data_IF_578332958099
#
_entry.id   IF_578332958099
#
_cell.length_a   1.000
_cell.length_b   1.000
_cell.length_c   1.000
_cell.angle_alpha   90.00
_cell.angle_beta   90.00
_cell.angle_gamma   90.00
#
_symmetry.space_group_name_H-M   'P 1'
#
loop_
_entity.id
_entity.type
_entity.pdbx_description
1 polymer ?
#
# COMPACT_ATOMS: atom_id res chain seq x y z
N UNK A 1 17.70 -33.38 0.43
CA UNK A 1 16.47 -33.26 1.45
C UNK A 1 16.36 -31.84 1.31
N UNK A 2 15.31 -31.36 0.28
CA UNK A 2 14.29 -30.18 0.42
C UNK A 2 15.14 -28.70 0.54
N UNK A 3 15.98 -28.31 -0.48
CA UNK A 3 16.16 -26.67 -0.73
C UNK A 3 14.59 -26.45 -1.31
N UNK A 4 13.68 -27.14 -2.13
CA UNK A 4 12.58 -26.22 -2.48
C UNK A 4 11.11 -26.29 -1.02
N UNK A 5 11.49 -26.78 -0.28
CA UNK A 5 10.23 -26.08 0.95
C UNK A 5 10.67 -25.18 1.94
N UNK A 6 11.54 -24.40 1.55
CA UNK A 6 11.92 -23.02 2.24
C UNK A 6 11.45 -22.02 1.29
N UNK A 7 11.65 -21.88 -0.10
CA UNK A 7 10.85 -21.06 -0.90
C UNK A 7 9.53 -21.20 -0.77
N UNK A 8 8.98 -22.46 -0.91
CA UNK A 8 7.34 -22.12 -0.17
C UNK A 8 7.04 -21.89 0.88
N UNK A 9 7.78 -22.12 2.07
CA UNK A 9 7.42 -21.81 3.08
C UNK A 9 7.19 -19.86 2.80
N UNK A 10 8.42 -19.46 2.49
CA UNK A 10 8.21 -17.93 1.97
C UNK A 10 7.49 -17.37 1.08
N UNK A 11 7.01 -18.06 0.12
CA UNK A 11 5.87 -17.03 -0.51
C UNK A 11 5.01 -17.58 -0.06
N UNK A 12 4.61 -18.58 0.61
CA UNK A 12 3.11 -19.11 1.49
C UNK A 12 3.49 -18.03 2.06
N UNK A 13 4.29 -17.37 3.41
CA UNK A 13 3.96 -16.40 4.47
C UNK A 13 3.83 -15.10 3.86
N UNK A 14 4.55 -14.42 2.20
CA UNK A 14 4.25 -13.28 1.91
C UNK A 14 2.98 -13.14 1.62
N UNK A 15 2.43 -14.57 0.60
CA UNK A 15 1.07 -14.05 0.60
C UNK A 15 -0.04 -14.26 1.20
N UNK A 16 -0.43 -14.82 2.58
CA UNK A 16 -0.88 -14.78 3.56
C UNK A 16 -1.10 -13.43 4.60
N UNK A 17 0.21 -12.89 4.49
CA UNK A 17 -0.07 -11.08 4.85
C UNK A 17 -0.70 -10.16 4.23
N UNK A 18 -0.30 -10.55 2.65
CA UNK A 18 -1.03 -9.67 1.27
C UNK A 18 -2.62 -9.44 2.09
N UNK A 19 -2.93 -10.97 2.10
CA UNK A 19 -4.11 -11.65 2.43
C UNK A 19 -4.66 -10.75 3.64
N UNK A 20 -4.22 -11.06 4.98
CA UNK A 20 -4.53 -10.31 5.74
C UNK A 20 -4.63 -9.08 6.21
N UNK A 21 -3.50 -8.35 5.52
CA UNK A 21 -3.20 -6.91 5.89
C UNK A 21 -4.76 -6.13 5.05
N UNK A 22 -4.97 -6.75 3.84
CA UNK A 22 -5.90 -6.64 2.73
C UNK A 22 -7.77 -6.79 3.02
N UNK A 23 -7.54 -7.53 3.91
CA UNK A 23 -8.78 -8.23 5.13
C UNK A 23 -9.27 -7.07 5.91
N UNK A 24 -8.15 -6.51 6.77
CA UNK A 24 -8.26 -5.32 7.35
C UNK A 24 -9.20 -4.05 7.59
N UNK A 25 -8.28 -3.65 6.15
CA UNK A 25 -8.76 -2.79 5.11
C UNK A 25 -10.19 -2.69 4.54
N UNK A 26 -10.56 -4.04 3.89
CA UNK A 26 -11.65 -4.18 3.36
C UNK A 26 -13.40 -4.04 4.77
N UNK A 27 -12.82 -4.15 5.70
CA UNK A 27 -13.43 -3.90 6.50
C UNK A 27 -14.13 -2.66 7.81
N UNK A 28 -13.45 -1.62 7.13
CA UNK A 28 -12.96 -0.59 7.73
C UNK A 28 -14.52 0.23 7.14
N UNK A 29 -15.76 1.46 8.12
CA UNK A 29 -16.90 2.15 7.85
C UNK A 29 -16.15 3.46 8.12
N UNK A 30 -15.38 3.88 7.68
CA UNK A 30 -15.05 5.44 7.39
C UNK A 30 -13.71 5.68 6.87
N UNK A 31 -13.50 6.59 6.07
CA UNK A 31 -12.51 7.26 5.98
C UNK A 31 -11.26 7.22 7.29
N UNK A 32 -12.22 8.34 8.42
CA UNK A 32 -11.74 8.54 9.68
C UNK A 32 -11.04 7.02 10.25
N UNK A 33 -11.49 6.58 9.90
CA UNK A 33 -10.91 5.16 11.23
C UNK A 33 -9.86 4.52 10.16
N UNK A 34 -9.74 5.10 8.33
CA UNK A 34 -9.08 4.51 8.20
C UNK A 34 -7.73 4.97 8.08
N UNK A 35 -7.87 6.48 8.05
CA UNK A 35 -6.62 7.29 8.45
C UNK A 35 -6.23 7.09 9.98
N UNK A 36 -7.10 6.73 10.99
CA UNK A 36 -6.57 5.94 12.44
C UNK A 36 -5.87 5.07 12.51
N UNK A 37 -6.62 4.10 11.57
CA UNK A 37 -5.41 2.92 11.33
C UNK A 37 -4.02 3.30 10.60
N UNK A 38 -3.45 3.80 9.79
CA UNK A 38 -2.90 3.86 9.05
C UNK A 38 -1.59 4.70 9.77
N UNK A 39 -1.81 6.01 10.58
CA UNK A 39 -1.48 7.07 11.52
C UNK A 39 -0.85 5.97 12.71
N UNK A 40 -1.33 4.57 12.90
CA UNK A 40 -0.62 4.25 13.94
C UNK A 40 0.80 3.52 13.41
N UNK A 41 0.69 3.49 11.96
CA UNK A 41 2.70 3.54 11.16
C UNK A 41 3.31 4.55 10.83
N UNK A 42 2.99 5.25 10.94
CA UNK A 42 3.78 6.37 11.04
C UNK A 42 4.42 6.98 12.25
N UNK A 43 6.11 7.95 12.23
CA UNK A 43 6.58 7.86 13.21
C UNK A 43 6.02 8.96 14.09
N UNK A 44 5.87 8.86 15.55
CA UNK A 44 5.23 9.88 16.30
C UNK A 44 6.09 10.95 16.90
N UNK A 45 7.61 10.68 16.64
CA UNK A 45 9.01 11.72 17.14
C UNK A 45 9.51 11.33 15.90
N UNK A 46 10.63 12.13 15.96
CA UNK A 46 11.71 12.91 15.74
C UNK A 46 13.12 11.71 15.96
N UNK A 47 12.77 10.31 15.52
CA UNK A 47 13.09 9.43 16.35
C UNK A 47 14.36 8.25 14.67
N UNK A 48 14.31 8.75 13.62
CA UNK A 48 15.25 8.13 12.80
C UNK A 48 16.14 9.00 12.70
N UNK A 49 17.25 7.91 12.33
CA UNK A 49 18.82 8.51 12.42
C UNK A 49 18.51 8.87 10.72
N UNK A 50 19.23 9.39 10.45
CA UNK A 50 19.75 10.22 9.37
C UNK A 50 20.16 9.32 7.84
N UNK A 51 20.38 8.09 8.61
CA UNK A 51 21.17 7.58 7.22
C UNK A 51 19.92 6.23 7.22
N UNK A 52 18.92 6.44 8.22
CA UNK A 52 17.67 5.90 8.11
C UNK A 52 16.59 6.38 7.28
N UNK A 53 16.85 7.44 7.61
CA UNK A 53 15.63 8.69 6.86
C UNK A 53 16.15 8.85 5.21
N UNK A 54 17.11 9.13 5.15
CA UNK A 54 17.46 8.99 3.63
C UNK A 54 17.45 7.75 2.34
N UNK A 55 17.74 5.94 3.39
CA UNK A 55 17.18 5.01 3.27
C UNK A 55 15.80 5.06 2.81
N UNK A 56 15.01 5.85 3.38
CA UNK A 56 13.74 5.53 3.23
C UNK A 56 12.48 6.66 2.38
N UNK A 57 13.94 7.27 1.87
CA UNK A 57 13.14 7.78 0.60
C UNK A 57 13.29 7.05 -0.39
N UNK A 58 12.23 7.71 -1.00
CA UNK A 58 11.76 6.85 -2.77
C UNK A 58 13.08 7.14 -3.64
N UNK A 59 13.13 6.52 -4.33
CA UNK A 59 14.37 6.62 -6.06
C UNK A 59 13.91 7.71 -7.03
N UNK A 60 14.60 7.97 -7.95
CA UNK A 60 14.15 8.45 -8.73
C UNK A 60 12.43 8.15 -9.86
N UNK A 61 12.91 6.57 -10.09
CA UNK A 61 12.23 5.48 -10.67
C UNK A 61 10.75 5.16 -9.84
N UNK A 62 10.72 5.09 -8.39
CA UNK A 62 9.80 5.07 -7.33
C UNK A 62 8.88 6.17 -7.93
N UNK A 63 9.33 7.15 -7.79
CA UNK A 63 8.74 8.50 -8.25
C UNK A 63 8.16 8.54 -9.57
N UNK A 64 8.42 8.34 -10.93
CA UNK A 64 7.92 8.55 -11.75
C UNK A 64 6.79 7.12 -12.23
N UNK A 65 6.96 6.46 -11.77
CA UNK A 65 6.00 5.10 -10.94
C UNK A 65 4.93 5.37 -10.36
N UNK A 66 5.50 6.26 -9.06
CA UNK A 66 4.16 6.76 -8.13
C UNK A 66 3.47 7.71 -9.16
N UNK A 67 3.94 8.78 -9.68
CA UNK A 67 3.09 9.68 -10.16
C UNK A 67 2.03 9.10 -11.37
N UNK A 68 2.81 7.89 -12.07
CA UNK A 68 1.96 7.38 -13.35
C UNK A 68 0.65 6.43 -12.68
N UNK A 69 1.31 5.69 -11.53
CA UNK A 69 -0.35 5.11 -10.75
C UNK A 69 -1.15 6.15 -10.17
N UNK A 70 -1.21 6.99 -9.72
CA UNK A 70 -1.54 8.12 -9.17
C UNK A 70 -2.60 8.72 -10.47
N UNK A 71 -1.86 9.02 -11.66
CA UNK A 71 -2.52 9.85 -12.29
C UNK A 71 -3.60 8.37 -13.09
N UNK A 72 -2.85 7.21 -13.35
CA UNK A 72 -4.13 6.16 -14.35
C UNK A 72 -5.12 6.07 -12.85
N UNK A 73 -5.06 6.00 -11.87
CA UNK A 73 -6.14 5.86 -10.57
C UNK A 73 -7.04 7.18 -10.54
N UNK A 74 -6.29 8.26 -10.54
CA UNK A 74 -7.17 9.06 -10.87
C UNK A 74 -8.21 9.77 -12.21
N UNK A 75 -7.68 9.02 -12.55
CA UNK A 75 -8.40 9.44 -14.34
C UNK A 75 -9.73 8.45 -14.25
N UNK A 76 -9.53 7.04 -13.71
CA UNK A 76 -10.75 6.33 -13.65
C UNK A 76 -11.73 7.09 -13.24
N UNK A 77 -13.45 6.15 -13.95
CA UNK A 77 -14.20 6.42 -13.40
C UNK A 77 -15.07 5.53 -11.73
N UNK A 78 -14.37 4.31 -12.08
CA UNK A 78 -14.99 3.34 -11.00
C UNK A 78 -13.46 2.30 -10.48
N UNK A 79 -13.32 2.07 -9.88
CA UNK A 79 -12.25 1.18 -9.36
C UNK A 79 -12.48 -0.26 -9.88
N UNK A 80 -13.37 -0.70 -10.28
CA UNK A 80 -13.71 -1.93 -10.85
C UNK A 80 -12.37 -2.78 -11.56
N UNK A 81 -11.20 -2.02 -11.97
CA UNK A 81 -10.39 -2.87 -12.76
C UNK A 81 -9.33 -2.72 -12.00
N UNK A 82 -9.36 -2.52 -10.93
CA UNK A 82 -7.97 -2.07 -9.68
C UNK A 82 -8.04 -3.26 -8.86
N UNK A 83 -7.63 -4.74 -9.18
CA UNK A 83 -7.10 -5.54 -8.52
C UNK A 83 -5.93 -5.70 -7.85
N UNK A 84 -5.36 -7.06 -7.74
CA UNK A 84 -3.61 -7.38 -6.70
C UNK A 84 -3.14 -7.82 -8.14
N UNK A 85 -3.37 -7.76 -9.37
CA UNK A 85 -2.41 -7.81 -10.69
C UNK A 85 -2.08 -6.13 -10.97
N UNK A 86 -2.82 -5.36 -10.54
CA UNK A 86 -3.02 -3.87 -10.79
C UNK A 86 -1.49 -3.44 -10.33
N UNK A 87 -0.48 -3.86 -10.08
CA UNK A 87 0.38 -3.27 -9.32
C UNK A 87 1.76 -3.77 -10.02
N UNK A 88 1.53 -5.18 -10.79
CA UNK A 88 2.50 -5.98 -11.40
C UNK A 88 3.28 -5.10 -12.80
N UNK A 89 2.60 -3.78 -13.29
CA UNK A 89 3.47 -3.07 -14.16
C UNK A 89 4.31 -2.10 -13.60
N UNK A 90 4.35 -2.01 -12.24
CA UNK A 90 5.20 -0.98 -11.45
C UNK A 90 6.43 -1.83 -10.72
N UNK A 91 7.17 -2.44 -11.55
CA UNK A 91 8.09 -3.47 -10.88
C UNK A 91 9.01 -2.75 -9.37
N UNK A 92 9.44 -1.03 -9.23
CA UNK A 92 9.58 -0.10 -8.33
C UNK A 92 8.86 -0.63 -7.30
N UNK A 93 7.45 -0.38 -7.79
CA UNK A 93 6.63 0.13 -6.82
C UNK A 93 5.96 -1.20 -5.66
N UNK A 94 6.04 -2.51 -6.76
CA UNK A 94 5.13 -3.83 -6.77
C UNK A 94 5.53 -4.39 -5.22
N UNK A 95 6.93 -4.07 -4.01
CA UNK A 95 7.36 -4.69 -3.32
C UNK A 95 7.13 -4.05 -2.34
N UNK A 96 6.55 -2.69 -2.09
CA UNK A 96 6.76 -1.60 -1.14
C UNK A 96 4.84 -1.49 -0.95
N UNK A 97 3.95 -1.70 -2.05
CA UNK A 97 2.71 -0.91 -2.33
C UNK A 97 1.87 -1.93 -2.03
N UNK A 98 0.45 -1.95 -1.84
CA UNK A 98 -0.74 -2.06 -1.77
C UNK A 98 -1.53 -1.45 -2.51
N UNK A 99 -2.62 -2.20 -3.11
CA UNK A 99 -3.77 -1.06 -3.60
C UNK A 99 -5.18 -1.87 -2.72
N UNK A 100 -5.95 -1.70 -2.62
CA UNK A 100 -6.92 -2.01 -1.47
C UNK A 100 -8.75 -0.85 -2.07
N UNK A 101 -9.25 -2.04 -3.00
CA UNK A 101 -10.92 -0.74 -2.56
C UNK A 101 -11.47 -0.96 -1.50
N UNK A 102 -12.23 0.13 -0.87
CA UNK A 102 -12.61 0.34 0.02
C UNK A 102 -14.13 0.66 -0.07
N UNK A 103 -15.41 -0.32 0.05
CA UNK A 103 -16.64 0.31 -0.19
C UNK A 103 -16.94 0.35 -1.50
N UNK A 104 -16.31 -0.22 -2.43
CA UNK A 104 -16.36 0.42 -4.21
C UNK A 104 -16.18 2.03 -4.40
N UNK A 105 -15.86 2.65 -3.22
CA UNK A 105 -15.64 3.47 -2.89
C UNK A 105 -14.50 4.54 -3.50
N UNK A 106 -13.44 4.05 -2.94
CA UNK A 106 -12.43 4.17 -2.26
C UNK A 106 -11.01 3.53 -2.85
N UNK A 107 -10.25 4.17 -3.64
CA UNK A 107 -8.68 3.48 -3.97
C UNK A 107 -8.17 4.10 -3.05
N UNK A 108 -7.48 2.89 -2.05
CA UNK A 108 -6.40 3.44 -1.43
C UNK A 108 -5.29 2.45 -1.75
N UNK A 109 -4.24 3.89 -2.15
CA UNK A 109 -2.52 3.19 -2.09
C UNK A 109 -1.73 3.27 -0.56
N UNK A 110 -1.49 2.21 -0.78
CA UNK A 110 -0.87 2.38 0.76
C UNK A 110 0.39 1.40 1.14
N UNK A 111 1.48 2.25 1.50
CA UNK A 111 2.58 1.06 1.99
C UNK A 111 2.13 -0.21 2.22
N UNK A 112 2.90 -1.30 1.73
CA UNK A 112 2.48 -2.33 2.79
C UNK A 112 2.88 -2.64 4.20
N UNK A 113 1.78 -3.11 5.14
CA UNK A 113 1.69 -3.19 6.42
C UNK A 113 2.45 -3.93 7.20
N UNK A 114 3.29 -3.38 8.12
CA UNK A 114 4.19 -4.31 8.65
C UNK A 114 3.92 -5.41 9.75
N UNK A 115 4.45 -6.47 9.70
CA UNK A 115 3.94 -7.46 10.87
C UNK A 115 4.20 -7.10 12.42
N UNK A 116 5.42 -6.68 13.10
CA UNK A 116 5.73 -5.96 14.13
C UNK A 116 5.01 -5.10 14.69
N UNK A 117 4.22 -4.41 13.94
CA UNK A 117 3.74 -3.05 15.00
C UNK A 117 4.99 -2.00 14.00
N UNK A 118 5.98 -2.44 13.32
CA UNK A 118 6.82 -1.45 12.79
C UNK A 118 6.38 -0.26 12.37
N UNK A 119 7.56 0.97 12.30
CA UNK A 119 6.82 1.82 11.01
C UNK A 119 6.82 1.16 9.50
N UNK A 120 6.34 2.32 8.92
CA UNK A 120 6.18 2.37 7.20
C UNK A 120 8.12 1.63 7.32
N UNK A 121 8.35 1.03 6.18
CA UNK A 121 9.93 1.16 5.99
C UNK A 121 10.47 1.80 4.61
N UNK A 122 9.30 2.69 3.71
CA UNK A 122 9.74 3.98 3.20
C UNK A 122 8.98 4.78 3.87
N UNK A 123 8.62 5.99 2.96
CA UNK A 123 7.99 7.28 3.57
C UNK A 123 6.59 7.73 2.20
N UNK A 124 6.12 6.74 1.90
CA UNK A 124 5.31 6.63 1.17
C UNK A 124 3.63 7.02 2.09
N UNK A 125 3.44 5.92 2.88
CA UNK A 125 2.87 5.83 4.23
C UNK A 125 1.29 5.67 3.12
N UNK A 126 0.45 6.33 2.53
CA UNK A 126 -1.07 6.23 1.65
C UNK A 126 -1.55 7.20 1.02
N UNK A 127 -2.38 7.08 0.18
CA UNK A 127 -2.87 7.74 -0.54
C UNK A 127 -4.40 7.26 -0.67
N UNK A 128 -5.81 8.07 -0.63
CA UNK A 128 -6.91 7.69 -0.59
C UNK A 128 -7.44 8.37 -2.04
N UNK A 129 -7.78 8.00 -3.18
CA UNK A 129 -8.81 8.48 -4.00
C UNK A 129 -10.00 8.12 -3.68
N UNK A 130 -11.11 9.46 -3.86
CA UNK A 130 -12.55 8.74 -4.09
C UNK A 130 -12.72 8.52 -5.55
N UNK A 131 -13.88 7.51 -6.01
CA UNK A 131 -14.31 7.28 -7.01
C UNK A 131 -14.91 8.57 -7.86
N UNK A 132 -14.86 9.00 -8.81
CA UNK A 132 -15.60 10.09 -9.69
C UNK A 132 -16.90 9.80 -9.48
N UNK A 133 -17.22 8.76 -9.71
CA UNK A 133 -19.11 8.52 -9.74
C UNK A 133 -19.87 8.67 -7.95
N UNK A 134 -18.74 8.78 -7.09
CA UNK A 134 -19.38 9.35 -5.68
C UNK A 134 -18.89 11.08 -5.40
N UNK A 135 -17.83 11.73 -5.70
CA UNK A 135 -17.11 12.34 -5.46
C UNK A 135 -17.85 13.80 -6.16
N UNK A 136 -18.91 13.30 -7.18
CA UNK A 136 -19.70 14.38 -7.21
C UNK A 136 -20.82 15.09 -6.22
N UNK A 137 -20.00 16.02 -5.91
CA UNK A 137 -21.22 17.40 -5.40
C UNK A 137 -21.23 18.28 -6.40
#
# INVERSE_FOLDING_TARGET
MRLESIFYLFVGSLLELQIRSAYSIQNVSSISELNTYFESFFATSNSTELDEWLASLPTHEEKDEMRLLLAKIYRMKTFDKVGSSFLNKFENLKQYLNVTIVQNHYCVIHELIPDDKKRFERMWGYVVIASKKWAKR
#
